data_IF_343997261595
#
_entry.id   IF_343997261595
#
_cell.length_a   1.000
_cell.length_b   1.000
_cell.length_c   1.000
_cell.angle_alpha   90.00
_cell.angle_beta   90.00
_cell.angle_gamma   90.00
#
_symmetry.space_group_name_H-M   'P 1'
#
loop_
_entity.id
_entity.type
_entity.pdbx_description
1 polymer ?
#
# COMPACT_ATOMS: atom_id res chain seq x y z
N UNK A 1 -7.19 23.91 4.21
CA UNK A 1 -7.29 22.90 5.32
C UNK A 1 -6.12 22.82 5.79
N UNK A 2 -6.02 21.76 6.71
CA UNK A 2 -4.56 21.51 7.45
C UNK A 2 -3.79 20.13 6.17
N UNK A 3 -2.47 20.48 5.74
CA UNK A 3 -2.23 18.98 4.89
C UNK A 3 -0.57 18.99 5.25
N UNK A 4 0.12 18.10 4.66
CA UNK A 4 1.52 17.89 4.65
C UNK A 4 1.60 18.01 3.59
N UNK A 5 2.65 18.87 2.88
CA UNK A 5 3.13 19.45 1.82
C UNK A 5 4.61 18.89 1.85
N UNK A 6 4.88 18.21 0.46
CA UNK A 6 6.36 18.10 -0.03
C UNK A 6 6.66 19.38 -0.45
N UNK A 7 7.78 19.69 0.23
CA UNK A 7 8.96 21.00 -0.81
C UNK A 7 10.10 20.69 -1.01
N UNK A 8 10.94 21.03 -1.79
CA UNK A 8 12.30 20.85 -2.12
C UNK A 8 13.01 20.76 -0.59
N UNK A 9 12.89 21.79 0.30
CA UNK A 9 13.25 21.54 1.26
C UNK A 9 12.76 20.40 2.43
N UNK A 10 12.32 19.76 2.33
CA UNK A 10 11.34 19.06 2.90
C UNK A 10 9.78 18.83 3.23
N UNK A 11 8.94 18.25 4.37
CA UNK A 11 7.66 18.25 4.08
C UNK A 11 7.58 19.32 5.19
N UNK A 12 6.62 20.26 4.72
CA UNK A 12 5.57 21.40 5.78
C UNK A 12 4.50 20.87 5.95
N UNK A 13 4.03 20.83 7.16
CA UNK A 13 2.66 21.53 7.89
C UNK A 13 2.35 22.49 7.83
N UNK A 14 1.15 22.23 6.51
CA UNK A 14 0.32 23.69 6.35
C UNK A 14 -1.18 23.90 7.17
N UNK A 15 -1.26 24.80 7.50
CA UNK A 15 -3.05 24.88 8.32
C UNK A 15 -4.11 25.35 7.49
N UNK A 16 -3.36 26.04 6.23
CA UNK A 16 -3.79 26.96 5.33
C UNK A 16 -3.95 26.67 3.70
N UNK A 17 -3.26 25.40 3.99
CA UNK A 17 -3.54 24.81 2.37
C UNK A 17 -5.02 24.97 1.68
N UNK A 18 -4.98 25.74 0.25
CA UNK A 18 -6.37 25.60 -0.30
C UNK A 18 -7.11 24.08 -0.39
N UNK A 19 -8.34 24.35 -0.59
CA UNK A 19 -9.03 23.10 -0.79
C UNK A 19 -8.79 22.68 -2.02
N UNK A 20 -8.64 21.34 -2.64
CA UNK A 20 -8.81 20.66 -3.85
C UNK A 20 -9.63 20.69 -4.94
N UNK A 21 -9.36 21.56 -5.67
CA UNK A 21 -10.26 22.01 -6.93
C UNK A 21 -11.03 20.84 -7.28
N UNK A 22 -11.99 20.79 -7.59
CA UNK A 22 -12.78 19.33 -8.58
C UNK A 22 -12.11 19.79 -9.89
N UNK A 23 -11.89 18.88 -10.96
CA UNK A 23 -11.88 18.81 -12.36
C UNK A 23 -12.65 17.44 -12.90
N UNK A 24 -12.95 17.49 -13.99
CA UNK A 24 -13.53 16.21 -14.52
C UNK A 24 -12.67 14.94 -14.77
N UNK A 25 -11.24 15.14 -13.97
CA UNK A 25 -10.33 14.07 -14.11
C UNK A 25 -10.52 13.76 -12.33
N UNK A 26 -10.62 14.34 -11.28
CA UNK A 26 -10.24 14.82 -9.95
C UNK A 26 -11.94 15.31 -9.60
N UNK A 27 -12.86 14.13 -9.87
CA UNK A 27 -14.07 14.95 -9.69
C UNK A 27 -14.99 14.30 -8.37
N UNK A 28 -14.20 13.51 -7.21
CA UNK A 28 -14.91 13.41 -5.85
C UNK A 28 -14.18 14.29 -4.85
N UNK A 29 -14.67 15.38 -4.31
CA UNK A 29 -13.90 15.08 -3.19
C UNK A 29 -13.87 14.35 -1.62
N UNK A 30 -13.52 13.62 -1.25
CA UNK A 30 -13.44 13.14 0.16
C UNK A 30 -12.53 13.89 1.44
N UNK A 31 -13.52 14.16 2.31
CA UNK A 31 -12.92 13.84 3.52
C UNK A 31 -12.45 12.56 4.50
N UNK A 32 -11.13 13.25 4.26
CA UNK A 32 -10.31 11.79 4.78
C UNK A 32 -10.24 12.52 6.18
N UNK A 33 -10.64 11.22 6.51
CA UNK A 33 -11.04 10.76 8.65
C UNK A 33 -9.18 9.85 9.06
N UNK A 34 -8.82 8.86 8.33
CA UNK A 34 -7.37 8.32 8.61
C UNK A 34 -6.78 8.15 7.20
N UNK A 35 -5.65 8.69 7.70
CA UNK A 35 -4.53 8.05 6.21
C UNK A 35 -3.30 7.13 7.06
N UNK A 36 -2.71 6.33 6.35
CA UNK A 36 -1.30 5.64 6.38
C UNK A 36 -0.27 6.07 6.09
N UNK A 37 0.40 6.28 7.06
CA UNK A 37 2.12 6.06 6.44
C UNK A 37 2.73 5.03 5.83
N UNK A 38 2.80 4.93 4.25
CA UNK A 38 3.99 3.89 3.61
C UNK A 38 5.16 3.98 3.49
N UNK A 39 6.26 3.00 2.91
CA UNK A 39 7.11 2.98 3.03
C UNK A 39 7.36 3.72 1.61
N UNK A 40 6.90 4.17 0.73
CA UNK A 40 6.87 5.12 -0.42
C UNK A 40 6.76 6.56 -0.11
N UNK A 41 5.75 6.92 1.24
CA UNK A 41 5.81 8.24 1.58
C UNK A 41 7.39 8.51 2.55
N UNK A 42 7.80 7.73 3.16
CA UNK A 42 9.32 7.89 3.85
C UNK A 42 10.50 7.44 2.70
N UNK A 43 10.23 6.60 1.74
CA UNK A 43 11.32 7.42 0.76
C UNK A 43 11.26 8.40 -0.33
N UNK A 44 10.16 9.07 -0.09
CA UNK A 44 9.83 9.87 -0.56
C UNK A 44 10.28 11.07 0.38
N UNK A 45 10.46 11.45 1.63
CA UNK A 45 10.73 11.96 2.32
C UNK A 45 12.28 11.94 2.56
N UNK A 46 13.08 11.26 2.23
CA UNK A 46 14.39 10.76 2.73
C UNK A 46 14.47 11.51 1.43
N UNK A 47 14.07 11.72 -0.05
CA UNK A 47 14.55 11.87 -1.30
C UNK A 47 15.16 10.57 -1.97
N UNK A 48 14.67 9.50 -1.65
CA UNK A 48 15.27 8.35 -2.27
C UNK A 48 14.29 7.68 -3.54
N UNK A 49 13.10 8.37 -3.29
CA UNK A 49 11.76 8.18 -4.61
C UNK A 49 11.45 9.40 -4.80
N UNK A 50 11.65 9.88 -6.20
CA UNK A 50 11.54 11.03 -6.65
C UNK A 50 9.50 11.44 -6.49
N UNK A 51 9.36 12.24 -6.62
CA UNK A 51 8.02 12.92 -6.14
C UNK A 51 7.89 14.30 -6.74
N UNK A 52 6.79 14.96 -7.10
CA UNK A 52 6.52 16.44 -7.47
C UNK A 52 6.58 17.25 -6.64
N UNK A 53 7.44 18.33 -6.66
CA UNK A 53 7.42 19.56 -5.83
C UNK A 53 5.76 19.97 -5.22
N UNK A 54 5.98 20.56 -4.20
CA UNK A 54 4.55 21.27 -3.88
C UNK A 54 3.47 20.60 -3.86
N UNK A 55 3.37 18.93 -3.72
CA UNK A 55 2.12 18.13 -3.58
C UNK A 55 1.97 17.86 -2.00
N UNK A 56 0.51 17.46 -1.67
CA UNK A 56 0.06 16.87 -0.13
C UNK A 56 0.73 15.43 -0.53
N UNK A 57 1.56 14.88 0.57
CA UNK A 57 1.49 13.20 0.29
C UNK A 57 0.23 12.59 1.19
N UNK A 58 0.52 11.25 0.65
CA UNK A 58 -0.36 10.01 1.33
C UNK A 58 -1.14 9.69 0.04
N UNK A 59 -1.29 8.13 0.71
CA UNK A 59 -1.89 7.36 -1.19
C UNK A 59 -2.57 6.69 -0.21
N UNK A 60 -2.44 6.17 1.09
CA UNK A 60 -3.30 5.36 1.97
C UNK A 60 -4.39 5.95 2.85
N UNK A 61 -5.79 5.78 2.25
CA UNK A 61 -6.05 6.64 2.92
C UNK A 61 -8.11 5.67 3.58
N UNK A 62 -9.06 6.20 4.18
CA UNK A 62 -10.32 5.98 4.14
C UNK A 62 -10.94 7.63 4.55
N UNK A 63 -12.36 7.13 4.18
CA UNK A 63 -13.12 8.73 4.35
C UNK A 63 -14.56 9.36 4.19
N UNK A 64 -14.80 10.35 4.05
CA UNK A 64 -16.42 10.37 3.50
C UNK A 64 -16.33 10.73 2.28
N UNK A 65 -17.17 10.66 1.13
CA UNK A 65 -17.49 11.85 0.42
C UNK A 65 -18.12 12.71 0.53
N UNK A 66 -17.58 13.90 0.73
CA UNK A 66 -18.29 15.63 0.93
C UNK A 66 -18.65 15.94 -0.27
N UNK A 67 -18.75 15.87 -1.78
CA UNK A 67 -19.01 16.72 -2.83
C UNK A 67 -18.45 16.19 -3.92
N UNK A 68 -19.25 16.35 -5.05
CA UNK A 68 -18.82 16.12 -6.31
C UNK A 68 -18.67 17.60 -7.67
N UNK A 69 -18.03 17.39 -8.29
CA UNK A 69 -17.51 18.28 -9.38
C UNK A 69 -18.48 19.21 -9.87
N UNK A 70 -19.94 18.20 -9.95
CA UNK A 70 -21.46 19.29 -10.49
C UNK A 70 -22.03 19.74 -9.81
N UNK A 71 -21.32 19.73 -8.15
CA UNK A 71 -22.40 20.31 -6.96
C UNK A 71 -23.70 19.48 -6.73
N UNK A 72 -24.07 18.10 -7.36
CA UNK A 72 -25.04 17.38 -6.90
C UNK A 72 -24.65 16.59 -5.43
N UNK A 73 -25.42 16.19 -4.82
CA UNK A 73 -25.26 14.82 -3.49
C UNK A 73 -25.08 13.80 -3.87
N UNK A 74 -25.42 13.23 -5.31
CA UNK A 74 -25.50 11.99 -5.93
C UNK A 74 -24.61 12.12 -6.97
N UNK A 75 -23.46 11.26 -7.66
CA UNK A 75 -23.27 10.92 -8.74
C UNK A 75 -22.68 9.63 -9.35
N UNK A 76 -22.92 8.76 -10.44
CA UNK A 76 -22.93 7.77 -10.70
C UNK A 76 -22.95 6.30 -9.85
N UNK A 77 -24.23 6.62 -9.37
CA UNK A 77 -24.40 5.64 -7.54
C UNK A 77 -23.55 5.87 -5.84
N UNK A 78 -22.52 6.88 -6.34
CA UNK A 78 -22.19 7.42 -5.21
C UNK A 78 -23.10 8.52 -4.57
N UNK A 79 -22.96 8.98 -3.45
CA UNK A 79 -23.37 9.86 -2.38
C UNK A 79 -22.88 10.40 -1.65
N UNK A 80 -23.22 11.30 -1.51
CA UNK A 80 -22.65 12.23 -0.24
C UNK A 80 -22.36 11.63 1.08
N UNK A 81 -21.56 11.45 2.21
CA UNK A 81 -21.54 10.43 3.38
C UNK A 81 -21.40 9.29 3.23
N UNK A 82 -21.00 8.81 2.13
CA UNK A 82 -20.35 7.10 1.61
C UNK A 82 -19.18 7.54 2.35
N UNK A 83 -19.18 6.40 3.15
CA UNK A 83 -17.21 5.80 3.45
C UNK A 83 -16.85 5.18 2.36
N UNK A 84 -15.58 5.94 2.27
CA UNK A 84 -14.33 5.28 0.65
C UNK A 84 -13.11 4.79 0.96
N UNK A 85 -12.53 4.60 0.59
CA UNK A 85 -10.75 4.34 -0.07
C UNK A 85 -11.02 4.48 -1.21
N UNK A 86 -9.97 4.66 -2.63
CA UNK A 86 -9.65 4.69 -3.30
C UNK A 86 -8.06 3.14 -3.72
N UNK A 87 -8.42 3.38 -5.22
CA UNK A 87 -6.98 3.23 -5.52
C UNK A 87 -5.91 4.59 -5.67
N UNK A 88 -5.19 4.42 -5.51
CA UNK A 88 -3.58 5.86 -5.38
C UNK A 88 -3.39 6.05 -6.94
N UNK A 89 -3.97 4.64 -8.01
CA UNK A 89 -3.04 5.41 -9.12
C UNK A 89 -4.71 5.75 -10.19
N UNK A 90 -4.57 7.21 -10.76
CA UNK A 90 -4.98 7.30 -11.02
C UNK A 90 -4.62 7.40 -12.46
N UNK A 91 -5.75 6.95 -13.39
CA UNK A 91 -5.03 6.21 -14.96
C UNK A 91 -5.40 7.46 -15.65
N UNK A 92 -4.82 7.82 -16.83
CA UNK A 92 -5.00 8.86 -17.72
C UNK A 92 -4.32 9.18 -19.35
N UNK A 93 -4.59 9.42 -19.99
CA UNK A 93 -4.19 9.48 -21.43
C UNK A 93 -2.73 10.38 -21.56
N UNK A 94 -2.80 10.90 -20.51
CA UNK A 94 -1.52 11.51 -20.35
C UNK A 94 -0.50 10.72 -19.34
N UNK A 95 -0.43 9.63 -19.16
CA UNK A 95 0.41 8.68 -18.18
C UNK A 95 -0.49 8.63 -17.11
N UNK A 96 -0.07 7.50 -16.34
CA UNK A 96 -0.42 7.15 -15.18
C UNK A 96 0.20 8.26 -13.75
N UNK A 97 -0.76 8.43 -12.43
CA UNK A 97 -0.33 9.13 -11.50
C UNK A 97 -0.73 8.51 -10.46
N UNK A 98 -0.13 8.80 -9.88
CA UNK A 98 -0.13 7.93 -7.90
C UNK A 98 -0.20 9.41 -6.86
N UNK A 99 -1.43 9.12 -6.35
CA UNK A 99 -1.62 10.32 -4.93
C UNK A 99 -0.55 10.47 -4.23
N UNK A 100 -0.25 11.31 -3.76
CA UNK A 100 1.20 11.92 -2.96
C UNK A 100 2.04 11.32 -3.07
N UNK A 101 2.56 11.09 -4.86
CA UNK A 101 3.86 11.12 -5.27
C UNK A 101 4.06 12.18 -6.65
N UNK A 102 2.65 12.23 -7.68
CA UNK A 102 2.92 12.52 -9.12
C UNK A 102 1.18 14.16 -9.21
N UNK A 103 0.73 13.72 -8.32
CA UNK A 103 -0.59 14.70 -7.69
C UNK A 103 -0.86 14.45 -6.26
N UNK A 104 -1.99 15.57 -5.52
CA UNK A 104 -2.01 15.39 -4.21
C UNK A 104 -2.37 14.16 -3.88
N UNK A 105 -2.17 14.03 -2.40
CA UNK A 105 -2.60 12.87 -1.79
C UNK A 105 -3.47 12.93 -0.51
N UNK A 106 -3.65 12.18 0.69
CA UNK A 106 -4.38 11.88 1.57
C UNK A 106 -3.91 12.33 2.58
N UNK A 107 -2.98 13.09 2.97
CA UNK A 107 -1.91 13.68 4.48
C UNK A 107 -2.72 15.17 4.29
N UNK A 108 -3.82 14.94 3.90
CA UNK A 108 -4.90 16.52 4.35
C UNK A 108 -6.05 16.13 4.58
N UNK A 109 -6.72 17.21 5.05
CA UNK A 109 -8.85 16.65 5.50
C UNK A 109 -9.58 16.81 4.35
N UNK A 110 -8.80 16.34 3.15
CA UNK A 110 -9.45 16.72 2.05
C UNK A 110 -8.67 16.20 0.74
N UNK A 111 -8.93 15.24 0.38
CA UNK A 111 -8.80 14.73 -1.07
C UNK A 111 -9.38 15.05 -2.35
N UNK A 112 -9.45 15.31 -3.69
CA UNK A 112 -9.66 15.39 -5.11
C UNK A 112 -9.63 13.89 -5.51
N UNK A 113 -10.47 12.56 -5.82
CA UNK A 113 -9.84 11.57 -6.80
C UNK A 113 -10.82 11.32 -7.51
N UNK A 114 -10.94 10.77 -8.91
CA UNK A 114 -11.95 10.32 -9.91
C UNK A 114 -12.54 9.46 -9.06
N UNK A 115 -13.70 9.29 -9.41
CA UNK A 115 -14.63 8.48 -9.06
C UNK A 115 -14.39 6.59 -9.32
N UNK A 116 -13.89 6.75 -10.95
CA UNK A 116 -13.77 5.45 -10.85
C UNK A 116 -12.86 4.84 -10.09
N UNK A 117 -11.86 5.14 -9.11
CA UNK A 117 -10.88 5.06 -8.19
C UNK A 117 -11.74 4.75 -6.45
N UNK A 118 -12.58 5.21 -6.86
CA UNK A 118 -13.50 4.68 -5.20
C UNK A 118 -13.76 3.34 -4.95
N UNK A 119 -13.78 3.08 -3.71
CA UNK A 119 -13.97 2.16 -3.51
C UNK A 119 -15.00 1.73 -2.07
N UNK A 120 -16.04 1.70 -2.00
CA UNK A 120 -16.57 1.65 -1.28
C UNK A 120 -16.60 0.69 -0.13
N UNK A 121 -16.70 1.55 1.09
CA UNK A 121 -16.78 0.76 2.62
C UNK A 121 -17.72 0.85 3.16
N UNK A 122 -18.25 -0.23 4.59
CA UNK A 122 -19.02 -0.22 5.02
C UNK A 122 -18.80 0.46 6.30
N UNK A 123 -20.01 1.52 6.78
CA UNK A 123 -19.34 2.63 8.01
C UNK A 123 -18.38 2.11 9.26
N UNK A 124 -18.49 1.61 9.37
CA UNK A 124 -17.24 0.72 10.45
C UNK A 124 -15.82 0.97 10.07
N UNK A 125 -16.07 0.85 8.54
CA UNK A 125 -14.07 1.03 8.59
C UNK A 125 -13.67 2.74 8.12
N UNK A 126 -14.69 3.16 8.57
CA UNK A 126 -14.10 5.01 8.95
C UNK A 126 -13.43 4.83 9.90
N UNK A 127 -11.87 3.84 9.84
CA UNK A 127 -11.03 3.68 10.97
C UNK A 127 -9.48 3.57 10.29
N UNK A 128 -8.78 3.13 11.06
CA UNK A 128 -7.61 3.01 10.50
C UNK A 128 -7.53 1.51 9.70
N UNK A 129 -8.96 0.58 10.08
CA UNK A 129 -8.80 -0.36 9.11
C UNK A 129 -9.54 -0.08 7.66
N UNK A 130 -10.10 1.07 7.81
CA UNK A 130 -10.11 1.25 6.35
C UNK A 130 -9.12 2.02 5.36
N UNK A 131 -8.38 3.06 6.09
CA UNK A 131 -7.08 3.37 5.45
C UNK A 131 -6.01 2.38 5.25
N UNK A 132 -5.85 0.89 5.61
CA UNK A 132 -5.13 -0.18 5.81
C UNK A 132 -5.75 -0.77 4.36
N UNK A 133 -6.54 -0.37 3.24
CA UNK A 133 -7.09 -0.97 2.35
C UNK A 133 -6.21 -1.26 1.06
N UNK A 134 -5.45 0.01 1.09
CA UNK A 134 -4.32 -0.40 0.21
C UNK A 134 -3.62 -0.79 0.28
N UNK A 135 -3.09 -0.70 1.39
CA UNK A 135 -1.66 -2.29 1.63
C UNK A 135 -2.05 -3.47 1.53
N UNK A 136 -3.48 -3.91 2.02
CA UNK A 136 -3.92 -5.03 1.71
C UNK A 136 -4.00 -5.65 0.27
N UNK A 137 -4.37 -4.51 -0.73
CA UNK A 137 -4.46 -4.87 -1.85
C UNK A 137 -3.10 -4.80 -2.75
N UNK A 138 -1.72 -3.99 -2.24
CA UNK A 138 -0.76 -4.41 -2.33
C UNK A 138 -0.32 -5.95 -1.99
N UNK A 139 -0.66 -6.52 -0.98
CA UNK A 139 -0.16 -7.87 -0.22
C UNK A 139 -1.08 -8.22 -1.30
N UNK A 140 -1.76 -8.24 -1.89
CA UNK A 140 -2.75 -9.41 -2.47
C UNK A 140 -1.91 -9.32 -3.96
N UNK A 141 -1.32 -8.52 -4.21
CA UNK A 141 -0.53 -8.58 -5.98
C UNK A 141 -0.07 -9.56 -6.05
N UNK A 142 1.15 -9.88 -5.12
CA UNK A 142 1.89 -11.38 -5.47
C UNK A 142 0.89 -12.59 -5.49
N UNK A 143 0.09 -12.52 -5.16
CA UNK A 143 -0.76 -13.85 -4.89
C UNK A 143 -1.43 -14.16 -6.11
N UNK A 144 -1.67 -13.63 -7.08
CA UNK A 144 -2.50 -14.17 -8.14
C UNK A 144 -1.88 -14.85 -9.57
N UNK A 145 -0.48 -14.89 -8.77
CA UNK A 145 0.80 -15.59 -9.87
C UNK A 145 0.79 -17.00 -8.75
N UNK A 146 0.69 -17.24 -7.83
CA UNK A 146 1.09 -18.88 -7.33
C UNK A 146 -0.21 -19.54 -7.55
N UNK A 147 0.22 -20.61 -7.24
CA UNK A 147 -0.81 -21.50 -7.21
C UNK A 147 -1.35 -22.43 -5.85
N UNK A 148 -2.11 -22.98 -5.10
CA UNK A 148 -2.82 -22.71 -3.68
C UNK A 148 -1.55 -24.44 -3.63
N UNK A 149 -1.07 -25.52 -4.16
CA UNK A 149 0.06 -26.16 -3.99
C UNK A 149 1.36 -25.74 -4.02
N UNK A 150 2.12 -24.45 -4.31
CA UNK A 150 3.01 -24.08 -4.48
C UNK A 150 3.76 -23.63 -2.64
N UNK A 151 4.83 -24.28 -2.84
CA UNK A 151 5.38 -23.90 -1.62
C UNK A 151 6.07 -22.34 -1.76
N UNK A 152 5.63 -21.53 -1.11
CA UNK A 152 5.82 -20.13 -0.87
C UNK A 152 6.90 -19.50 -0.01
N UNK A 153 7.82 -19.18 -0.17
CA UNK A 153 8.89 -18.29 0.53
C UNK A 153 8.36 -16.66 0.54
N UNK A 154 8.07 -16.44 1.89
CA UNK A 154 7.87 -14.69 1.81
C UNK A 154 8.94 -14.16 2.36
N UNK A 155 10.44 -13.55 1.98
CA UNK A 155 11.49 -13.26 2.22
C UNK A 155 11.51 -12.15 3.02
N UNK A 156 11.45 -11.65 4.18
CA UNK A 156 11.44 -10.36 4.54
C UNK A 156 11.44 -10.08 6.32
N UNK A 157 11.76 -9.43 6.77
CA UNK A 157 11.56 -9.22 8.18
C UNK A 157 11.59 -7.68 8.67
N UNK A 158 10.06 -7.61 7.66
CA UNK A 158 9.39 -6.44 8.44
C UNK A 158 8.02 -6.52 7.84
N UNK A 159 7.19 -5.24 8.15
CA UNK A 159 6.03 -5.20 8.04
C UNK A 159 5.26 -6.14 6.56
N UNK A 160 5.99 -5.48 5.57
CA UNK A 160 4.99 -6.10 4.03
C UNK A 160 5.20 -7.54 4.02
N UNK A 161 6.56 -8.11 4.33
CA UNK A 161 6.75 -10.03 4.81
C UNK A 161 5.14 -10.40 5.64
N UNK A 162 5.23 -9.81 6.86
CA UNK A 162 4.18 -10.09 7.99
C UNK A 162 2.82 -10.24 7.52
N UNK A 163 2.57 -8.78 6.59
CA UNK A 163 0.77 -8.53 6.00
C UNK A 163 0.94 -9.55 4.91
N UNK A 164 1.59 -9.78 3.65
CA UNK A 164 1.56 -11.04 2.83
C UNK A 164 1.62 -11.70 3.51
N UNK A 165 2.12 -12.40 4.60
CA UNK A 165 1.90 -13.97 4.25
C UNK A 165 0.39 -14.12 5.68
N UNK A 166 0.31 -12.79 6.36
CA UNK A 166 -1.42 -13.19 6.58
C UNK A 166 -2.46 -12.90 5.59
N UNK A 167 -2.52 -12.17 4.28
CA UNK A 167 -3.13 -11.74 3.49
C UNK A 167 -3.12 -13.33 2.48
N UNK A 168 -2.00 -14.34 2.35
CA UNK A 168 -1.85 -15.16 1.92
C UNK A 168 -2.81 -16.47 2.69
N UNK A 169 -2.65 -16.58 3.47
CA UNK A 169 -2.95 -17.89 4.70
C UNK A 169 -4.70 -17.10 4.37
N UNK A 170 -5.11 -15.98 4.76
CA UNK A 170 -6.39 -15.42 4.70
C UNK A 170 -7.07 -15.91 3.43
N UNK A 171 -6.35 -16.13 2.31
CA UNK A 171 -6.60 -16.40 0.49
C UNK A 171 -6.68 -18.24 0.43
N UNK A 172 -6.30 -19.20 1.91
CA UNK A 172 -6.23 -20.04 1.82
C UNK A 172 -5.16 -21.11 1.60
N UNK A 173 -3.76 -20.12 0.94
CA UNK A 173 -2.75 -20.64 0.80
C UNK A 173 -2.12 -21.24 2.42
N UNK A 174 -1.29 -22.74 2.02
CA UNK A 174 -1.38 -23.85 3.00
C UNK A 174 0.25 -23.23 3.56
N UNK A 175 0.91 -23.91 1.93
CA UNK A 175 2.63 -23.79 2.00
C UNK A 175 2.88 -22.28 2.12
N UNK A 176 3.08 -21.95 3.15
CA UNK A 176 3.60 -20.02 3.47
C UNK A 176 4.26 -20.39 4.24
N UNK A 177 5.71 -20.08 3.82
CA UNK A 177 7.23 -19.93 4.92
C UNK A 177 7.22 -18.37 4.98
N UNK A 178 7.35 -17.76 5.82
CA UNK A 178 8.07 -16.34 6.18
C UNK A 178 10.39 -16.91 6.63
N UNK A 179 10.54 -16.38 5.50
CA UNK A 179 12.00 -16.29 5.83
C UNK A 179 12.61 -15.00 6.30
N UNK A 180 13.62 -14.82 7.07
CA UNK A 180 13.94 -13.78 7.84
C UNK A 180 15.24 -13.51 7.52
N UNK A 181 16.10 -14.61 7.21
CA UNK A 181 17.53 -14.71 6.94
C UNK A 181 17.81 -15.12 5.99
N UNK A 182 18.97 -14.96 4.93
CA UNK A 182 19.33 -15.91 3.77
C UNK A 182 19.63 -16.62 4.19
N UNK A 183 20.97 -17.34 5.38
CA UNK A 183 21.44 -18.75 5.47
C UNK A 183 20.56 -19.78 5.99
N UNK A 184 18.80 -18.94 5.84
CA UNK A 184 17.69 -19.85 6.17
C UNK A 184 17.03 -20.33 4.82
N UNK A 185 17.55 -20.09 3.91
CA UNK A 185 16.84 -20.26 3.02
C UNK A 185 17.34 -21.61 2.23
N UNK A 186 16.77 -22.92 1.68
CA UNK A 186 17.14 -23.85 1.34
C UNK A 186 17.12 -23.83 -0.17
N UNK A 187 18.25 -23.97 -0.82
CA UNK A 187 18.51 -24.41 -2.56
C UNK A 187 17.79 -25.38 -2.82
N UNK A 188 17.02 -25.31 -4.03
CA UNK A 188 16.15 -25.91 -4.68
C UNK A 188 14.66 -26.25 -4.29
N UNK A 189 14.40 -25.32 -3.09
CA UNK A 189 12.99 -25.92 -2.30
C UNK A 189 11.79 -25.34 -2.34
N UNK A 190 11.38 -24.02 -2.68
CA UNK A 190 10.47 -23.27 -3.55
C UNK A 190 10.38 -23.20 -4.46
N UNK A 191 8.88 -23.45 -4.83
CA UNK A 191 7.90 -23.28 -5.81
C UNK A 191 8.00 -21.51 -6.34
N UNK A 192 7.76 -20.72 -5.43
CA UNK A 192 7.62 -19.54 -5.36
C UNK A 192 8.59 -18.26 -4.30
N UNK A 193 9.09 -17.34 -4.44
CA UNK A 193 9.65 -16.69 -3.80
C UNK A 193 9.18 -15.14 -3.96
N UNK A 194 8.22 -14.38 -3.07
CA UNK A 194 8.00 -13.04 -2.94
C UNK A 194 9.03 -12.64 -1.96
N UNK A 195 9.70 -11.42 -2.69
CA UNK A 195 10.69 -10.98 -2.07
C UNK A 195 10.31 -9.88 -1.30
N UNK A 196 10.60 -9.27 -0.12
CA UNK A 196 10.21 -7.88 0.47
C UNK A 196 11.50 -7.05 0.41
N UNK A 197 12.55 -7.88 0.43
CA UNK A 197 13.58 -6.60 0.59
C UNK A 197 14.99 -6.78 -0.80
N UNK A 198 15.17 -5.70 -1.49
CA UNK A 198 15.84 -6.17 -2.09
C UNK A 198 17.23 -6.14 -2.61
N UNK A 199 17.33 -6.94 -1.90
CA UNK A 199 19.45 -7.07 -1.44
C UNK A 199 20.03 -8.58 -2.41
N UNK A 200 19.08 -9.49 -2.93
CA UNK A 200 19.74 -11.16 -2.83
C UNK A 200 19.07 -11.84 -4.03
N UNK A 201 19.28 -11.08 -4.92
CA UNK A 201 18.20 -11.82 -6.32
C UNK A 201 19.13 -13.01 -6.77
N UNK A 202 20.49 -13.46 -6.57
CA UNK A 202 20.99 -14.86 -6.30
C UNK A 202 20.39 -15.69 -5.40
N UNK A 203 20.82 -15.10 -4.08
CA UNK A 203 20.73 -16.17 -3.22
C UNK A 203 18.64 -16.33 -3.62
N UNK A 204 17.83 -15.50 -3.50
CA UNK A 204 16.44 -16.19 -4.06
C UNK A 204 16.48 -17.31 -5.50
N UNK A 205 17.48 -16.82 -6.12
CA UNK A 205 17.02 -17.78 -7.67
C UNK A 205 17.66 -18.77 -7.25
N UNK A 206 18.75 -19.30 -6.29
CA UNK A 206 19.45 -20.04 -5.97
C UNK A 206 18.13 -21.50 -4.94
N UNK A 207 17.69 -20.58 -4.19
CA UNK A 207 16.60 -21.12 -3.63
C UNK A 207 14.84 -21.63 -4.18
N UNK A 208 15.00 -20.97 -5.23
CA UNK A 208 14.64 -21.64 -6.25
C UNK A 208 13.80 -22.87 -6.90
N UNK A 209 13.04 -23.76 -7.02
CA UNK A 209 13.32 -25.20 -8.04
C UNK A 209 13.43 -24.48 -9.43
N UNK A 210 14.03 -25.45 -10.33
CA UNK A 210 13.79 -25.31 -11.77
C UNK A 210 12.13 -24.96 -12.22
N UNK A 211 12.12 -23.63 -13.02
CA UNK A 211 10.96 -23.86 -13.36
C UNK A 211 10.18 -22.61 -12.27
N UNK A 212 10.53 -22.15 -11.32
CA UNK A 212 10.67 -21.01 -10.34
C UNK A 212 10.36 -20.13 -10.88
N UNK A 213 9.18 -19.40 -9.50
CA UNK A 213 8.66 -18.28 -9.85
C UNK A 213 9.92 -16.85 -8.45
N UNK A 214 9.97 -15.98 -9.26
CA UNK A 214 10.62 -14.73 -8.08
C UNK A 214 9.72 -13.92 -8.75
N UNK A 215 8.89 -13.09 -7.30
CA UNK A 215 8.12 -11.79 -7.44
C UNK A 215 8.90 -10.88 -6.64
N UNK A 216 8.83 -10.12 -7.49
CA UNK A 216 9.65 -8.49 -7.02
C UNK A 216 8.19 -7.78 -6.43
N UNK A 217 8.96 -7.95 -5.09
CA UNK A 217 7.69 -6.64 -4.13
C UNK A 217 8.15 -5.46 -3.55
N UNK A 218 9.91 -5.53 -3.44
CA UNK A 218 10.31 -4.47 -3.01
C UNK A 218 10.54 -3.27 -4.00
N UNK A 219 10.49 -1.98 -3.56
CA UNK A 219 10.69 -0.97 -4.71
C UNK A 219 12.19 -0.30 -4.47
N UNK A 220 12.97 -0.89 -4.67
CA UNK A 220 14.64 -0.52 -4.83
C UNK A 220 14.96 0.41 -6.29
N UNK A 221 15.24 1.37 -6.19
CA UNK A 221 16.12 1.99 -7.09
C UNK A 221 17.76 1.92 -7.20
N UNK A 222 18.45 0.89 -6.25
CA UNK A 222 19.10 0.63 -6.56
C UNK A 222 19.60 -0.25 -7.40
N UNK A 223 20.73 -0.63 -8.28
CA UNK A 223 20.84 -1.65 -9.21
C UNK A 223 20.61 -2.97 -8.48
N UNK A 224 20.31 -3.81 -8.60
CA UNK A 224 20.84 -5.80 -8.47
C UNK A 224 21.79 -6.15 -9.70
N UNK A 225 22.33 -6.99 -9.46
CA UNK A 225 22.83 -8.02 -9.84
C UNK A 225 22.56 -9.39 -10.02
N UNK A 226 22.49 -9.95 -11.30
CA UNK A 226 21.64 -10.83 -11.34
C UNK A 226 22.63 -11.78 -12.36
N UNK A 227 22.82 -12.94 -12.13
CA UNK A 227 23.72 -13.98 -12.54
C UNK A 227 22.98 -14.43 -13.74
N UNK A 228 22.58 -14.59 -14.82
CA UNK A 228 21.75 -14.45 -16.06
C UNK A 228 21.73 -16.16 -16.56
N UNK A 229 23.20 -17.02 -16.00
CA UNK A 229 23.50 -18.37 -16.68
C UNK A 229 22.51 -18.81 -15.89
N UNK A 230 22.59 -18.81 -14.24
CA UNK A 230 21.82 -19.50 -13.01
C UNK A 230 19.89 -19.41 -13.41
N UNK A 231 19.68 -18.02 -14.22
CA UNK A 231 18.09 -18.17 -14.07
C UNK A 231 17.74 -18.71 -15.71
N UNK A 232 18.82 -18.74 -16.33
CA UNK A 232 18.32 -19.34 -17.90
C UNK A 232 18.07 -21.06 -17.16
N UNK A 233 19.57 -21.87 -16.81
CA UNK A 233 19.46 -22.91 -16.30
C UNK A 233 18.42 -23.25 -15.53
N UNK A 234 18.11 -22.83 -14.58
CA UNK A 234 16.67 -23.30 -14.31
C UNK A 234 15.44 -22.50 -14.66
N UNK A 235 15.50 -21.90 -15.48
CA UNK A 235 14.26 -21.45 -16.36
C UNK A 235 13.01 -20.68 -15.16
N UNK A 236 14.00 -20.03 -14.56
CA UNK A 236 13.34 -19.05 -13.69
C UNK A 236 12.47 -18.04 -14.21
N UNK A 237 11.35 -17.68 -13.89
CA UNK A 237 10.66 -16.44 -14.02
C UNK A 237 11.09 -15.35 -13.17
N UNK A 238 10.72 -14.05 -13.55
CA UNK A 238 10.94 -12.61 -12.85
C UNK A 238 9.97 -12.35 -12.81
N UNK A 239 9.16 -11.86 -11.97
CA UNK A 239 8.12 -11.01 -11.96
C UNK A 239 7.61 -9.71 -11.00
N UNK A 240 7.55 -8.52 -11.37
CA UNK A 240 7.39 -7.42 -11.10
C UNK A 240 5.41 -7.47 -10.22
N UNK A 241 4.95 -6.93 -9.59
CA UNK A 241 3.73 -6.53 -9.17
C UNK A 241 3.38 -5.10 -7.88
N UNK A 242 2.38 -5.02 -8.72
CA UNK A 242 1.74 -3.43 -7.72
C UNK A 242 0.58 -3.70 -6.82
N UNK A 243 -0.63 -4.00 -7.57
CA UNK A 243 -1.68 -3.77 -6.50
C UNK A 243 -2.36 -4.98 -7.08
N UNK A 244 -3.52 -5.70 -6.37
CA UNK A 244 -4.18 -6.82 -6.39
C UNK A 244 -5.68 -6.62 -6.34
N UNK A 245 -6.92 -6.74 -6.29
CA UNK A 245 -8.10 -6.57 -6.16
C UNK A 245 -8.91 -5.85 -5.19
N UNK A 246 -9.04 -4.66 -4.97
CA UNK A 246 -9.44 -3.82 -4.37
C UNK A 246 -10.68 -3.85 -3.54
N UNK A 247 -11.77 -5.02 -4.15
CA UNK A 247 -13.00 -5.37 -3.77
C UNK A 247 -12.76 -6.35 -2.95
N UNK A 248 -11.49 -7.94 -3.40
CA UNK A 248 -11.46 -9.02 -2.32
C UNK A 248 -10.43 -8.17 -1.16
N UNK A 249 -9.34 -6.89 -1.61
CA UNK A 249 -8.90 -6.98 0.00
C UNK A 249 -10.25 -6.34 1.02
N UNK A 250 -10.72 -5.67 0.92
CA UNK A 250 -11.99 -5.11 1.05
C UNK A 250 -12.82 -6.13 1.82
N UNK A 251 -13.05 -7.10 1.29
CA UNK A 251 -13.74 -8.55 1.49
C UNK A 251 -12.65 -8.95 2.92
N UNK A 252 -11.53 -9.09 2.80
CA UNK A 252 -10.60 -9.56 3.43
C UNK A 252 -10.90 -8.85 4.73
N UNK A 253 -10.63 -7.61 5.13
CA UNK A 253 -10.19 -7.02 6.08
C UNK A 253 -11.99 -6.58 6.81
N UNK A 254 -13.17 -6.80 6.38
CA UNK A 254 -14.33 -7.11 6.40
C UNK A 254 -14.77 -8.07 7.66
N UNK A 255 -13.98 -9.56 6.88
CA UNK A 255 -13.65 -11.03 7.81
C UNK A 255 -13.04 -10.72 9.16
N UNK A 256 -11.87 -9.84 8.70
CA UNK A 256 -10.85 -9.52 9.94
C UNK A 256 -11.36 -8.64 10.58
N UNK A 257 -12.61 -7.90 11.16
CA UNK A 257 -12.96 -7.33 11.38
C UNK A 257 -14.30 -7.66 12.42
N UNK A 258 -14.73 -9.02 11.94
CA UNK A 258 -15.36 -9.79 12.15
C UNK A 258 -15.15 -10.81 13.27
N UNK A 259 -13.86 -10.88 13.45
CA UNK A 259 -12.95 -11.80 14.05
C UNK A 259 -13.07 -13.24 13.62
N UNK A 260 -13.36 -13.68 11.78
CA UNK A 260 -13.14 -14.84 11.06
C UNK A 260 -12.15 -15.36 11.53
N UNK A 261 -11.59 -16.93 11.75
CA UNK A 261 -10.23 -17.53 11.86
C UNK A 261 -9.68 -17.31 10.27
N UNK A 262 -8.26 -17.63 10.71
CA UNK A 262 -7.07 -17.47 9.50
C UNK A 262 -7.83 -15.99 8.50
N UNK A 263 -8.13 -14.81 9.26
CA UNK A 263 -7.88 -13.46 9.12
C UNK A 263 -6.74 -12.72 9.14
N UNK A 264 -6.64 -11.43 8.90
CA UNK A 264 -5.98 -10.32 9.71
C UNK A 264 -5.90 -10.45 10.78
N UNK A 265 -4.20 -10.24 11.49
CA UNK A 265 -4.43 -9.40 13.45
C UNK A 265 -4.09 -8.78 12.94
N UNK A 266 -4.71 -7.63 13.12
CA UNK A 266 -4.48 -6.37 13.26
C UNK A 266 -3.58 -5.83 14.42
N UNK A 267 -4.17 -6.80 15.58
CA UNK A 267 -3.00 -6.17 16.56
C UNK A 267 -1.60 -6.35 16.76
N UNK A 268 -0.93 -7.08 15.78
CA UNK A 268 0.65 -7.20 15.05
C UNK A 268 0.68 -6.38 14.28
N UNK A 269 -0.19 -5.61 13.20
CA UNK A 269 -0.14 -5.38 12.61
C UNK A 269 -0.34 -3.44 12.42
N UNK A 270 -1.32 -2.86 13.31
CA UNK A 270 -1.52 -1.48 13.66
C UNK A 270 -0.81 -1.11 14.85
N UNK A 271 -0.03 0.20 14.45
CA UNK A 271 0.69 0.74 15.52
C UNK A 271 -0.08 2.00 16.40
N UNK A 272 0.51 3.07 16.67
CA UNK A 272 0.26 4.00 16.90
C UNK A 272 -0.55 5.05 16.02
N UNK A 273 -1.81 5.76 16.17
CA UNK A 273 -2.57 7.03 15.18
C UNK A 273 -1.95 8.20 16.10
N UNK A 274 -1.58 9.21 15.16
CA UNK A 274 -1.56 10.33 15.79
C UNK A 274 -1.88 11.60 14.87
N UNK A 275 -1.95 12.94 15.50
CA UNK A 275 -2.54 14.12 14.91
C UNK A 275 -1.72 14.31 13.70
N UNK A 276 -2.05 15.03 12.52
CA UNK A 276 -1.59 15.21 11.35
C UNK A 276 -0.03 16.18 11.79
N UNK A 277 -0.27 16.94 13.14
CA UNK A 277 0.59 18.07 13.51
C UNK A 277 1.60 17.17 14.29
N UNK A 278 1.72 16.05 14.80
CA UNK A 278 2.80 15.31 15.11
C UNK A 278 3.61 14.55 14.30
N UNK A 279 3.31 15.22 12.67
CA UNK A 279 4.21 14.27 11.71
C UNK A 279 5.61 13.59 11.66
N UNK A 280 6.32 14.43 12.24
CA UNK A 280 8.09 14.42 12.58
C UNK A 280 7.50 13.22 13.06
N UNK A 281 6.96 13.23 14.67
CA UNK A 281 7.17 11.57 15.57
C UNK A 281 6.94 10.57 14.92
N UNK A 282 5.28 10.63 13.48
CA UNK A 282 4.91 9.72 13.31
C UNK A 282 5.44 9.14 12.37
N UNK A 283 6.39 10.34 11.18
CA UNK A 283 7.47 9.35 10.32
C UNK A 283 8.55 8.95 10.71
N UNK A 284 9.19 9.51 12.19
CA UNK A 284 10.18 9.16 12.61
C UNK A 284 10.18 7.43 13.13
N UNK A 285 8.98 7.34 14.01
CA UNK A 285 8.34 6.06 14.05
C UNK A 285 8.44 4.54 13.05
N UNK A 286 7.05 5.57 12.03
CA UNK A 286 6.99 4.50 10.96
C UNK A 286 8.64 4.21 10.21
N UNK A 287 9.81 4.83 9.98
CA UNK A 287 10.97 4.73 9.31
C UNK A 287 11.33 4.00 10.06
N UNK A 288 11.24 3.34 11.50
CA UNK A 288 12.18 2.20 12.53
C UNK A 288 11.86 0.80 12.09
N UNK A 289 12.74 -0.24 11.42
CA UNK A 289 12.59 -1.37 11.09
C UNK A 289 11.57 -2.37 11.93
N UNK A 290 11.29 -3.57 11.43
CA UNK A 290 10.22 -3.84 12.07
C UNK A 290 8.61 -3.46 12.48
N UNK A 291 8.57 -2.16 12.44
CA UNK A 291 7.52 -1.56 12.93
C UNK A 291 6.12 -1.42 12.01
N UNK A 292 5.21 -1.55 12.84
CA UNK A 292 3.55 -1.52 12.70
C UNK A 292 3.55 -0.12 11.77
N UNK A 293 1.95 -0.68 11.01
CA UNK A 293 1.48 1.16 10.31
C UNK A 293 0.96 1.80 11.23
N UNK A 294 1.50 3.24 10.98
CA UNK A 294 1.28 3.97 11.68
C UNK A 294 0.28 4.92 10.93
N UNK A 295 -0.68 5.24 11.16
CA UNK A 295 -1.81 6.26 10.91
C UNK A 295 -1.83 8.08 11.71
N UNK A 296 -2.45 9.11 10.59
CA UNK A 296 -2.97 9.78 11.31
C UNK A 296 -4.44 9.65 11.16
N UNK A 297 -4.87 10.69 12.15
CA UNK A 297 -6.55 11.08 12.45
C UNK A 297 -6.41 12.68 11.50
N UNK A 298 -7.40 12.68 11.03
CA UNK A 298 -7.51 13.77 10.12
C UNK A 298 -8.79 14.91 10.53
N UNK A 299 -9.87 14.25 10.48
CA UNK A 299 -11.13 14.84 11.49
C UNK A 299 -10.79 14.69 12.65
N UNK A 300 -11.54 15.90 13.42
CA UNK A 300 -12.10 15.62 14.52
C UNK A 300 -13.50 14.51 14.75
N UNK A 301 -13.70 14.12 15.47
CA UNK A 301 -15.39 13.37 15.43
C UNK A 301 -16.45 14.54 15.80
#
# INVERSE_FOLDING_TARGET
>A
MKALVLHDSGIDYQTDREMPRLTSCFDVLVEVHFAGICRTDIGIAERNIPAKANIVMGHEFCGRIAGFVNGDDEMEGWHVGDVVSANPMVFSDKGDMMCGKECDGAFAEYIAVPHQALIKLPPYFLSPLGAYLEPVAAALAPLKHIDGRDRVCIFGDNRIAALTSQVARAMGHQHIERVTRLDALEKDHYDCIIETEPAHIDAYVDALKPGGLLILKSRSFAPSTIISNTIAMKEICIQGTRYGDFGVASHILAASAHGVKHTLDTSTLFGPVYELSDYEKAFTEASLPRNKKIFFKLCAE
#
